data_IF_683114951967
#
_entry.id   IF_683114951967
#
_cell.length_a   1.000
_cell.length_b   1.000
_cell.length_c   1.000
_cell.angle_alpha   90.00
_cell.angle_beta   90.00
_cell.angle_gamma   90.00
#
_symmetry.space_group_name_H-M   'P 1'
#
loop_
_entity.id
_entity.type
_entity.pdbx_description
1 polymer ?
#
# COMPACT_ATOMS: atom_id res chain seq x y z
N UNK A 1 13.09 -3.77 -0.14
CA UNK A 1 12.41 -3.02 -1.03
C UNK A 1 11.79 -2.04 -0.46
N UNK A 2 11.06 -1.75 0.60
CA UNK A 2 10.29 -0.55 1.18
C UNK A 2 11.62 0.43 1.74
N UNK A 3 12.49 -0.20 2.25
CA UNK A 3 13.44 0.86 2.79
C UNK A 3 14.58 1.66 1.85
N UNK A 4 14.67 1.24 0.60
CA UNK A 4 15.25 1.88 -0.38
C UNK A 4 14.42 2.40 -1.64
N UNK A 5 12.95 2.34 -1.51
CA UNK A 5 12.05 3.35 -2.15
C UNK A 5 11.48 4.92 -1.55
N UNK A 6 11.37 5.46 -2.25
CA UNK A 6 10.93 7.07 -1.91
C UNK A 6 9.41 6.93 -1.97
N UNK A 7 9.06 6.55 -2.33
CA UNK A 7 7.42 6.41 -2.36
C UNK A 7 6.70 4.82 -2.47
N UNK A 8 5.39 4.38 -1.77
CA UNK A 8 5.33 2.96 -1.96
C UNK A 8 3.67 3.36 -2.28
N UNK A 9 3.45 2.85 -2.99
CA UNK A 9 2.14 2.32 -3.46
C UNK A 9 1.57 1.14 -2.96
N UNK A 10 0.09 1.24 -2.21
CA UNK A 10 -0.37 0.13 -1.85
C UNK A 10 -1.60 0.11 -1.79
N UNK A 11 -2.44 -1.10 -3.29
CA UNK A 11 -3.96 -1.43 -3.56
C UNK A 11 -4.38 -1.81 -2.11
N UNK A 12 -4.91 -1.96 -1.67
CA UNK A 12 -5.35 -2.09 -0.09
C UNK A 12 -6.37 -2.25 -0.34
N UNK A 13 -7.68 -3.68 0.43
CA UNK A 13 -8.53 -3.75 0.36
C UNK A 13 -9.40 -3.51 1.49
N UNK A 14 -8.73 -2.83 2.72
CA UNK A 14 -9.27 -3.01 4.29
C UNK A 14 -8.87 -4.18 4.93
N UNK A 15 -8.16 -5.37 4.39
CA UNK A 15 -7.97 -6.88 5.25
C UNK A 15 -6.88 -6.73 6.14
N UNK A 16 -6.61 -7.04 6.99
CA UNK A 16 -5.12 -7.51 7.19
C UNK A 16 -4.74 -8.65 6.68
N UNK A 17 -3.08 -7.97 5.93
CA UNK A 17 -2.47 -9.14 5.54
C UNK A 17 -1.52 -8.49 4.68
N UNK A 18 -0.17 -9.43 3.92
CA UNK A 18 0.78 -8.72 3.25
C UNK A 18 0.93 -7.28 2.90
N UNK A 19 -0.11 -6.50 1.93
CA UNK A 19 -0.46 -5.38 2.25
C UNK A 19 -0.20 -4.71 3.35
N UNK A 20 -0.32 -5.26 4.35
CA UNK A 20 -1.30 -4.31 5.78
C UNK A 20 0.21 -4.44 6.34
N UNK A 21 0.73 -5.33 6.33
CA UNK A 21 2.47 -5.14 6.75
C UNK A 21 3.50 -4.34 6.22
N UNK A 22 3.38 -4.34 4.33
CA UNK A 22 3.80 -3.29 4.21
C UNK A 22 3.77 -1.99 4.26
N UNK A 23 2.53 -1.83 4.42
CA UNK A 23 1.70 -0.53 5.46
C UNK A 23 2.59 -0.05 6.38
N UNK A 24 2.44 -0.95 7.15
CA UNK A 24 3.08 -0.56 8.92
C UNK A 24 4.60 -0.43 8.62
N UNK A 25 5.11 -0.95 7.59
CA UNK A 25 6.58 -1.09 7.67
C UNK A 25 6.79 0.58 7.48
N UNK A 26 6.05 1.05 5.74
CA UNK A 26 6.52 1.80 5.38
C UNK A 26 5.93 3.72 6.03
N UNK A 27 4.83 3.32 6.82
CA UNK A 27 4.43 3.83 8.05
C UNK A 27 6.02 4.24 9.49
N UNK A 28 6.38 3.24 9.64
CA UNK A 28 7.62 2.94 10.59
C UNK A 28 8.76 4.02 10.13
N UNK A 29 9.02 3.64 8.82
CA UNK A 29 10.14 4.41 8.03
C UNK A 29 9.99 5.67 7.48
N UNK A 30 8.50 5.87 8.20
CA UNK A 30 8.86 7.65 7.57
C UNK A 30 8.66 7.71 5.81
N UNK A 31 8.26 7.06 5.00
CA UNK A 31 8.03 6.77 3.65
C UNK A 31 6.71 7.17 3.40
N UNK A 32 6.32 8.16 2.21
CA UNK A 32 4.94 8.24 1.96
C UNK A 32 4.55 7.40 1.05
N UNK A 33 3.29 6.78 1.62
CA UNK A 33 2.34 6.02 0.81
C UNK A 33 1.15 6.95 0.27
N UNK A 34 0.86 6.09 -0.97
CA UNK A 34 -0.22 6.61 -1.54
C UNK A 34 -1.12 5.11 -1.88
N UNK A 35 -2.13 4.70 -0.66
CA UNK A 35 -3.22 4.08 -0.77
C UNK A 35 -4.18 3.78 -1.63
N UNK A 36 -4.39 2.94 -1.86
CA UNK A 36 -6.03 2.81 -2.89
C UNK A 36 -6.51 2.15 -2.19
N UNK A 37 -7.71 2.43 -1.64
CA UNK A 37 -8.49 1.40 -1.37
C UNK A 37 -9.35 0.40 -2.58
N UNK A 38 -9.30 -0.78 -3.04
CA UNK A 38 -10.10 -1.67 -3.67
C UNK A 38 -11.62 -1.52 -3.54
N UNK A 39 -11.81 -1.29 -2.67
CA UNK A 39 -13.30 -1.23 -1.88
C UNK A 39 -13.94 0.24 -2.67
N UNK A 40 -12.92 0.53 -2.84
CA UNK A 40 -13.58 2.63 -3.51
C UNK A 40 -13.48 2.52 -4.96
N UNK A 41 -12.57 1.72 -5.60
CA UNK A 41 -12.49 1.90 -6.56
C UNK A 41 -12.12 0.02 -7.68
N UNK A 42 -13.07 -0.18 -8.91
CA UNK A 42 -12.81 -1.49 -9.67
C UNK A 42 -11.78 -1.47 -10.55
N UNK A 43 -10.71 -2.05 -9.97
CA UNK A 43 -9.47 -2.55 -11.27
C UNK A 43 -9.97 -3.58 -12.64
N UNK A 44 -10.44 -2.75 -13.72
CA UNK A 44 -10.76 -3.66 -14.99
C UNK A 44 -9.68 -3.68 -15.71
N UNK A 45 -9.05 -4.96 -15.90
CA UNK A 45 -8.02 -5.58 -17.08
C UNK A 45 -8.66 -4.84 -18.42
N UNK A 46 -7.75 -4.45 -18.99
CA UNK A 46 -7.54 -3.59 -20.53
C UNK A 46 -7.90 -5.13 -21.42
#
# INVERSE_FOLDING_TARGET
MVKQSNYVLVVWNGKSGSSGKLLSIARTLGKIVILIDSNTYEVRPI
#
